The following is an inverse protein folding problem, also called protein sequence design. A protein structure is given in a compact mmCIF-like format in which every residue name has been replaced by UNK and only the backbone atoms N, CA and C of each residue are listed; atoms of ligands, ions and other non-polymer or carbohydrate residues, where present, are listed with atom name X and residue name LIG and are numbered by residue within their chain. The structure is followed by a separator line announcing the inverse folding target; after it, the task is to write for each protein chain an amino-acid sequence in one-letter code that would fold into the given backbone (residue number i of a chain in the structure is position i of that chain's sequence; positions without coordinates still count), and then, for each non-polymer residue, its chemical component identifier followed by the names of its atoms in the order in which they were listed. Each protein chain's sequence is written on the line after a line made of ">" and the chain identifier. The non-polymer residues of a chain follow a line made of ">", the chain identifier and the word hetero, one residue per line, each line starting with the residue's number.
data_IF_660096668254
#
_entry.id   IF_660096668254
#
_cell.length_a   1.000
_cell.length_b   1.000
_cell.length_c   1.000
_cell.angle_alpha   90.00
_cell.angle_beta   90.00
_cell.angle_gamma   90.00
#
_symmetry.space_group_name_H-M   'P 1'
#
loop_
_entity.id
_entity.type
_entity.pdbx_description
1 polymer ?
#
# COMPACT_ATOMS: atom_id res chain seq x y z
N UNK A 1 -49.85 -14.04 -28.78
CA UNK A 1 -49.41 -13.65 -27.17
C UNK A 1 -47.67 -14.26 -27.53
N UNK A 2 -47.00 -14.96 -27.96
CA UNK A 2 -45.88 -15.31 -27.67
C UNK A 2 -44.77 -14.18 -27.88
N UNK A 3 -45.12 -13.48 -28.91
CA UNK A 3 -43.49 -12.47 -28.80
C UNK A 3 -43.31 -10.96 -28.16
N UNK A 4 -44.64 -11.00 -27.20
CA UNK A 4 -44.24 -9.88 -26.13
C UNK A 4 -43.19 -10.67 -24.80
N UNK A 5 -43.53 -11.91 -24.49
CA UNK A 5 -42.67 -12.50 -23.51
C UNK A 5 -41.06 -12.22 -23.91
N UNK A 6 -40.86 -12.65 -25.10
CA UNK A 6 -39.32 -12.21 -26.13
C UNK A 6 -39.03 -11.38 -25.84
N UNK A 7 -39.70 -10.26 -26.35
CA UNK A 7 -38.88 -9.13 -26.16
C UNK A 7 -38.89 -8.53 -24.93
N UNK A 8 -39.36 -9.01 -24.02
CA UNK A 8 -39.51 -8.83 -22.38
C UNK A 8 -37.85 -9.43 -21.53
N UNK A 9 -37.79 -10.32 -22.05
CA UNK A 9 -36.64 -11.34 -21.59
C UNK A 9 -35.20 -10.53 -22.43
N UNK A 10 -35.01 -9.96 -23.53
CA UNK A 10 -34.53 -9.43 -24.07
C UNK A 10 -34.10 -8.02 -23.44
N UNK A 11 -35.48 -6.94 -23.42
CA UNK A 11 -34.69 -5.94 -22.56
C UNK A 11 -34.52 -5.79 -21.15
N UNK A 12 -34.55 -7.17 -20.79
CA UNK A 12 -34.36 -7.22 -19.21
C UNK A 12 -32.67 -7.86 -19.08
N UNK A 13 -32.09 -8.40 -19.86
CA UNK A 13 -30.57 -8.88 -20.58
C UNK A 13 -30.09 -6.76 -20.59
N UNK A 14 -30.50 -7.06 -21.54
CA UNK A 14 -30.40 -5.37 -22.14
C UNK A 14 -29.65 -4.31 -20.46
N UNK A 15 -30.64 -4.24 -20.12
CA UNK A 15 -31.03 -3.35 -18.91
C UNK A 15 -29.62 -3.90 -18.10
N UNK A 16 -30.13 -5.13 -17.59
CA UNK A 16 -28.74 -5.76 -17.23
C UNK A 16 -27.12 -5.36 -17.65
N UNK A 17 -27.38 -5.62 -19.00
CA UNK A 17 -26.14 -4.91 -19.70
C UNK A 17 -25.39 -3.50 -19.15
N UNK A 18 -26.73 -3.23 -19.73
CA UNK A 18 -26.59 -1.38 -19.28
C UNK A 18 -26.30 -0.80 -17.83
N UNK A 19 -26.57 -1.32 -16.98
CA UNK A 19 -26.33 -1.40 -15.87
C UNK A 19 -25.38 -1.62 -15.25
N UNK A 20 -24.77 -2.48 -15.93
CA UNK A 20 -23.17 -3.27 -15.47
C UNK A 20 -22.40 -2.29 -16.39
N UNK A 21 -22.71 -1.44 -17.72
CA UNK A 21 -21.89 -0.60 -18.45
C UNK A 21 -21.57 0.58 -17.63
N UNK A 22 -22.92 1.08 -17.05
CA UNK A 22 -23.13 2.23 -15.76
C UNK A 22 -22.60 2.54 -14.97
N UNK A 23 -21.93 0.92 -13.97
CA UNK A 23 -20.80 1.05 -13.11
C UNK A 23 -19.90 1.25 -13.08
N UNK A 24 -19.12 1.42 -14.83
CA UNK A 24 -17.84 2.07 -15.12
C UNK A 24 -18.13 3.96 -15.32
N UNK A 25 -17.30 4.79 -14.55
CA UNK A 25 -16.98 6.05 -14.84
C UNK A 25 -18.53 7.01 -14.68
N UNK A 26 -18.36 7.09 -13.67
CA UNK A 26 -19.21 8.91 -12.89
C UNK A 26 -18.55 8.73 -11.70
N UNK A 27 -17.27 9.25 -11.82
CA UNK A 27 -16.99 10.35 -10.20
C UNK A 27 -16.55 11.30 -11.06
N UNK A 28 -17.49 12.30 -10.86
CA UNK A 28 -17.42 13.72 -11.23
C UNK A 28 -16.45 14.35 -10.26
N UNK A 29 -15.88 14.69 -11.46
CA UNK A 29 -14.59 15.67 -10.95
C UNK A 29 -15.04 16.81 -10.55
N UNK A 30 -14.77 16.50 -9.21
CA UNK A 30 -14.55 18.16 -7.99
C UNK A 30 -13.22 18.51 -8.12
N UNK A 31 -13.11 19.53 -8.36
CA UNK A 31 -11.95 20.73 -8.53
C UNK A 31 -11.57 20.70 -6.82
N UNK A 32 -10.08 19.96 -7.00
CA UNK A 32 -9.86 20.23 -5.37
C UNK A 32 -9.58 21.42 -4.80
N UNK A 33 -9.47 21.64 -3.84
CA UNK A 33 -9.88 22.97 -3.05
C UNK A 33 -8.26 22.90 -2.63
N UNK A 34 -7.44 23.60 -3.38
CA UNK A 34 -5.70 23.46 -2.35
C UNK A 34 -5.88 23.74 -1.27
N UNK A 35 -5.12 22.55 -0.31
CA UNK A 35 -5.01 23.32 1.07
C UNK A 35 -4.49 24.33 1.13
N UNK A 36 -4.22 24.92 2.14
CA UNK A 36 -3.57 25.93 2.69
C UNK A 36 -2.32 26.15 3.05
N UNK A 37 -1.47 26.04 2.55
CA UNK A 37 -0.28 25.64 3.09
C UNK A 37 0.22 25.89 4.38
N UNK A 38 -0.27 24.37 4.95
CA UNK A 38 0.37 25.02 6.57
C UNK A 38 2.16 24.81 6.62
N UNK A 39 2.31 26.59 6.86
CA UNK A 39 3.80 26.54 7.12
C UNK A 39 4.65 25.58 7.95
N UNK A 40 5.33 24.51 7.51
CA UNK A 40 6.03 23.53 8.54
C UNK A 40 6.56 24.04 9.11
N UNK A 41 7.15 23.37 10.65
CA UNK A 41 8.01 24.00 11.44
C UNK A 41 9.42 23.89 10.26
N UNK A 42 10.76 24.82 10.74
CA UNK A 42 11.01 24.58 9.92
C UNK A 42 13.13 24.01 9.93
N UNK A 43 12.34 22.90 10.66
CA UNK A 43 13.71 21.54 10.46
C UNK A 43 12.47 19.97 10.32
N UNK A 44 13.07 19.44 9.51
CA UNK A 44 12.71 18.63 8.35
C UNK A 44 14.08 17.28 8.46
N UNK A 45 13.96 16.12 9.65
CA UNK A 45 15.18 15.02 8.67
C UNK A 45 15.12 14.83 7.57
N UNK A 46 16.07 14.89 6.78
CA UNK A 46 15.92 14.58 5.29
C UNK A 46 15.88 15.30 4.49
N UNK A 47 15.64 14.99 2.93
CA UNK A 47 15.11 16.22 1.90
C UNK A 47 14.06 15.70 1.23
N UNK A 48 13.42 16.33 0.54
CA UNK A 48 12.59 16.36 -0.03
C UNK A 48 12.70 14.74 -1.61
N UNK A 49 11.72 13.52 -1.73
CA UNK A 49 11.98 13.36 -2.28
C UNK A 49 11.81 13.17 -3.70
N UNK A 50 12.33 12.59 -4.98
CA UNK A 50 12.54 12.91 -6.30
C UNK A 50 11.18 11.77 -6.90
N UNK A 51 10.55 11.86 -7.65
CA UNK A 51 9.92 10.78 -8.39
C UNK A 51 10.50 9.28 -9.20
N UNK A 52 11.87 10.12 -9.09
CA UNK A 52 12.97 8.92 -9.83
C UNK A 52 12.98 8.00 -9.18
N UNK A 53 13.16 8.44 -7.64
CA UNK A 53 13.54 7.54 -6.54
C UNK A 53 12.78 6.67 -6.16
N UNK A 54 11.11 7.49 -6.14
CA UNK A 54 10.01 7.12 -5.07
C UNK A 54 9.10 6.20 -6.26
N UNK A 55 9.31 5.86 -7.57
CA UNK A 55 8.13 5.54 -8.33
C UNK A 55 7.35 4.10 -7.52
N UNK A 56 7.69 3.80 -6.64
CA UNK A 56 6.68 2.37 -5.77
C UNK A 56 5.98 3.21 -4.78
N UNK A 57 6.29 4.28 -4.31
CA UNK A 57 5.52 4.85 -3.44
C UNK A 57 4.04 4.77 -3.74
N UNK A 58 3.25 4.35 -2.47
CA UNK A 58 1.91 3.99 -2.92
C UNK A 58 1.50 4.95 -1.41
N UNK A 59 0.27 5.37 -1.58
CA UNK A 59 -0.61 6.07 -0.29
C UNK A 59 -1.96 5.16 -0.09
N UNK A 60 -1.84 4.45 0.86
CA UNK A 60 -3.00 4.02 0.97
C UNK A 60 -3.93 4.67 2.11
N UNK A 61 -5.66 4.88 1.54
CA UNK A 61 -6.40 5.28 1.91
C UNK A 61 -7.76 4.97 2.48
N UNK A 62 -8.35 5.78 3.35
CA UNK A 62 -9.90 5.11 3.57
C UNK A 62 -10.77 6.01 2.80
N UNK A 63 -11.67 5.25 2.11
CA UNK A 63 -12.41 5.78 0.93
C UNK A 63 -13.07 7.05 1.59
N UNK A 64 -13.66 6.97 2.55
CA UNK A 64 -14.69 7.92 3.26
C UNK A 64 -13.80 9.40 3.83
N UNK A 65 -12.64 8.79 3.98
CA UNK A 65 -12.07 10.34 4.96
C UNK A 65 -11.54 10.85 4.17
N UNK A 66 -11.37 10.50 2.46
CA UNK A 66 -10.45 11.46 1.31
C UNK A 66 -12.06 12.33 0.92
N UNK A 67 -12.14 13.03 1.48
CA UNK A 67 -13.39 14.22 0.61
C UNK A 67 -12.65 14.78 0.37
N UNK A 68 -11.68 15.67 0.90
CA UNK A 68 -10.20 16.44 0.50
C UNK A 68 -9.38 15.18 0.09
N UNK A 69 -8.93 15.34 -1.68
CA UNK A 69 -7.72 14.71 -1.69
C UNK A 69 -6.62 15.02 -0.83
N UNK A 70 -6.24 13.45 -0.14
CA UNK A 70 -5.03 13.52 0.88
C UNK A 70 -5.33 13.05 2.12
N UNK A 71 -6.49 13.60 2.64
CA UNK A 71 -7.24 13.62 4.02
C UNK A 71 -7.38 11.90 4.32
N UNK A 72 -7.60 10.93 3.41
CA UNK A 72 -7.86 9.91 3.73
C UNK A 72 -6.35 9.07 4.09
N UNK A 73 -5.69 9.77 4.00
CA UNK A 73 -3.96 8.93 4.02
C UNK A 73 -4.07 8.47 5.29
N UNK A 74 -4.10 6.79 5.25
CA UNK A 74 -3.71 6.32 6.52
C UNK A 74 -2.38 5.36 6.83
N UNK A 75 -1.53 4.89 5.79
CA UNK A 75 -0.43 4.69 5.54
C UNK A 75 0.32 4.50 4.28
N UNK A 76 1.36 4.10 3.97
CA UNK A 76 2.10 4.25 3.29
C UNK A 76 2.45 2.56 2.91
N UNK A 77 2.70 2.72 1.69
CA UNK A 77 3.14 0.89 1.15
C UNK A 77 3.91 1.00 -0.34
N UNK A 78 4.30 0.11 -0.59
CA UNK A 78 5.29 -0.24 -1.68
C UNK A 78 4.35 -0.69 -3.28
N UNK A 79 4.65 -0.13 -4.27
CA UNK A 79 3.87 -1.11 -5.43
C UNK A 79 5.15 -2.14 -5.86
N UNK A 80 4.84 -3.49 -5.30
CA UNK A 80 6.12 -4.69 -6.13
C UNK A 80 5.55 -5.19 -6.91
N UNK A 81 4.34 -5.23 -7.97
CA UNK A 81 4.16 -5.98 -9.25
C UNK A 81 2.57 -4.78 -9.46
N UNK A 82 2.48 -5.31 -11.01
CA UNK A 82 1.69 -4.60 -11.59
C UNK A 82 0.28 -4.61 -11.34
N UNK A 83 -0.16 -5.18 -10.54
CA UNK A 83 -1.68 -4.83 -9.53
C UNK A 83 -1.01 -5.05 -7.87
N UNK A 84 -0.50 -4.82 -7.28
CA UNK A 84 -0.12 -5.34 -6.05
C UNK A 84 0.76 -4.34 -5.51
N UNK A 85 0.45 -4.04 -4.11
CA UNK A 85 0.88 -3.06 -3.29
C UNK A 85 1.36 -4.03 -2.53
N UNK A 86 2.61 -3.53 -1.40
CA UNK A 86 2.68 -4.35 -0.39
C UNK A 86 2.60 -3.22 0.86
N UNK A 87 1.86 -3.63 1.90
CA UNK A 87 1.99 -2.90 3.30
C UNK A 87 2.44 -3.59 4.62
N UNK A 88 1.95 -2.83 5.64
CA UNK A 88 1.99 -3.39 7.18
C UNK A 88 0.73 -4.08 7.23
N UNK A 89 0.73 -5.09 8.16
CA UNK A 89 -1.18 -5.85 8.31
C UNK A 89 -1.94 -5.19 9.37
N UNK A 90 -1.41 -4.01 10.08
CA UNK A 90 -1.97 -3.27 10.71
C UNK A 90 -2.64 -2.01 10.27
N UNK A 91 -2.48 -1.38 9.25
CA UNK A 91 -2.96 -0.36 7.87
C UNK A 91 -3.90 -0.88 8.00
N UNK A 92 -4.49 -2.23 7.50
CA UNK A 92 -5.31 -3.21 7.09
C UNK A 92 -6.08 -3.43 8.06
N UNK A 93 -6.05 -3.36 9.47
CA UNK A 93 -6.86 -3.99 10.39
C UNK A 93 -7.85 -2.97 10.84
N UNK A 94 -8.85 -3.54 10.99
CA UNK A 94 -9.91 -2.89 11.53
C UNK A 94 -10.00 -3.12 13.46
N UNK A 95 -9.98 -2.32 13.99
CA UNK A 95 -9.65 -2.51 15.42
C UNK A 95 -10.70 -2.62 16.05
N UNK A 96 -12.12 -2.04 15.44
CA UNK A 96 -13.39 -1.83 16.23
C UNK A 96 -14.23 -3.28 16.12
N UNK A 97 -13.94 -3.59 14.66
CA UNK A 97 -14.29 -5.31 14.47
C UNK A 97 -13.52 -6.20 14.92
N UNK A 98 -12.23 -5.95 15.18
CA UNK A 98 -10.90 -6.53 15.40
C UNK A 98 -10.45 -8.00 13.86
N UNK A 99 -10.93 -7.42 12.83
CA UNK A 99 -10.78 -8.20 11.42
C UNK A 99 -10.04 -7.36 10.58
N UNK A 100 -9.86 -7.72 9.39
CA UNK A 100 -9.17 -7.40 8.42
C UNK A 100 -10.34 -6.40 7.42
N UNK A 101 -9.77 -4.98 7.61
CA UNK A 101 -10.78 -4.17 6.39
C UNK A 101 -11.31 -4.41 5.43
N UNK A 102 -12.15 -4.13 4.98
CA UNK A 102 -13.26 -4.39 3.78
C UNK A 102 -12.47 -3.98 2.43
N UNK A 103 -12.24 -4.69 0.90
CA UNK A 103 -11.38 -3.51 0.27
C UNK A 103 -11.99 -2.36 -0.38
N UNK A 104 -13.45 -2.38 -0.10
CA UNK A 104 -14.23 -1.32 -0.56
C UNK A 104 -13.86 0.08 0.49
N UNK A 105 -13.02 -0.28 2.05
CA UNK A 105 -13.02 1.43 2.58
C UNK A 105 -11.77 1.42 2.17
N UNK A 106 -11.11 0.80 1.20
CA UNK A 106 -9.73 1.16 0.73
C UNK A 106 -9.76 1.92 -0.96
N UNK A 107 -8.68 2.69 -0.60
CA UNK A 107 -8.21 3.20 -2.20
C UNK A 107 -6.71 3.28 -2.12
N UNK A 108 -6.06 3.44 -3.32
CA UNK A 108 -4.79 3.13 -3.72
C UNK A 108 -4.19 4.61 -3.98
N UNK A 109 -3.58 5.71 -3.65
CA UNK A 109 -3.22 6.57 -4.71
C UNK A 109 -1.53 6.40 -4.82
N UNK A 110 -0.86 6.63 -6.05
CA UNK A 110 0.14 6.57 -6.79
C UNK A 110 0.71 7.74 -7.70
N UNK A 111 2.17 7.82 -7.92
CA UNK A 111 2.62 8.42 -9.38
C UNK A 111 2.62 9.91 -8.72
N UNK A 112 2.50 10.73 -7.24
CA UNK A 112 2.37 12.26 -6.90
C UNK A 112 3.36 11.68 -5.50
N UNK A 113 4.25 13.14 -5.66
CA UNK A 113 4.96 13.40 -4.53
C UNK A 113 4.45 13.69 -3.39
N UNK A 114 3.18 14.55 -3.60
CA UNK A 114 2.40 15.88 -2.99
C UNK A 114 1.00 14.86 -2.87
N UNK A 115 0.78 14.46 -1.10
CA UNK A 115 -0.25 13.74 -0.82
C UNK A 115 -1.55 14.28 -0.97
N UNK A 116 -1.41 15.57 -0.88
CA UNK A 116 -2.68 16.35 -1.19
C UNK A 116 -3.23 16.97 -2.66
N UNK A 117 -2.34 16.67 -3.82
CA UNK A 117 -2.07 16.77 -4.84
C UNK A 117 -2.22 16.13 -5.84
N UNK A 118 -3.04 16.14 -6.93
CA UNK A 118 -3.33 15.20 -8.15
C UNK A 118 -2.79 16.05 -9.24
N UNK A 119 -2.07 15.81 -10.35
CA UNK A 119 -1.98 15.76 -11.57
C UNK A 119 -2.16 14.36 -12.66
N UNK A 120 -1.98 14.87 -14.14
CA UNK A 120 -1.79 13.78 -14.99
C UNK A 120 -1.96 12.33 -15.11
N UNK A 121 -0.42 12.29 -13.92
CA UNK A 121 0.02 11.32 -14.14
C UNK A 121 -0.27 10.09 -12.61
N UNK A 122 -1.46 11.02 -11.42
CA UNK A 122 -1.55 10.63 -10.70
C UNK A 122 -2.77 9.42 -10.69
N UNK A 123 -2.39 8.45 -10.38
CA UNK A 123 -3.12 6.71 -10.54
C UNK A 123 -4.01 6.87 -8.70
N UNK A 124 -5.46 6.84 -8.88
CA UNK A 124 -6.17 5.92 -7.92
C UNK A 124 -7.37 5.24 -8.16
N UNK A 125 -6.67 4.04 -7.61
CA UNK A 125 -7.17 2.68 -7.81
C UNK A 125 -7.92 2.35 -6.68
N UNK A 126 -9.23 1.53 -6.84
CA UNK A 126 -10.06 0.75 -5.65
C UNK A 126 -9.08 -0.46 -5.62
N UNK A 127 -9.59 -1.04 -4.51
CA UNK A 127 -8.73 -2.16 -4.01
C UNK A 127 -9.72 -3.68 -4.37
N UNK A 128 -9.45 -4.33 -4.78
CA UNK A 128 -10.20 -5.99 -4.95
C UNK A 128 -10.05 -6.93 -3.66
N UNK A 129 -8.85 -6.63 -3.38
CA UNK A 129 -8.52 -7.86 -2.30
C UNK A 129 -7.44 -7.33 -1.59
N UNK A 130 -7.77 -7.62 0.17
CA UNK A 130 -6.71 -7.21 0.89
C UNK A 130 -6.18 -9.23 1.71
N UNK A 131 -5.01 -8.71 1.54
CA UNK A 131 -4.75 -10.15 2.86
C UNK A 131 -3.51 -10.21 3.50
N UNK A 132 -3.42 -10.34 4.74
CA UNK A 132 -2.84 -10.47 5.48
C UNK A 132 -2.48 -11.79 6.35
N UNK A 133 -1.32 -12.32 6.89
CA UNK A 133 -1.29 -13.41 7.55
C UNK A 133 -2.63 -13.41 8.78
N UNK A 134 -2.87 -14.73 9.20
CA UNK A 134 -3.76 -15.23 10.15
C UNK A 134 -3.11 -15.27 11.40
N UNK A 135 -1.75 -15.23 11.54
CA UNK A 135 -0.79 -15.46 12.91
C UNK A 135 -0.87 -13.84 13.14
N UNK A 136 -1.19 -12.78 11.97
CA UNK A 136 -0.96 -11.45 12.24
C UNK A 136 -1.98 -10.74 13.94
N UNK A 137 -0.90 -10.61 14.74
CA UNK A 137 -1.25 -10.06 15.79
C UNK A 137 -0.85 -8.59 16.29
N UNK A 138 -2.02 -7.90 16.34
CA UNK A 138 -2.22 -6.55 16.18
C UNK A 138 -1.90 -5.48 17.41
N UNK A 139 -1.60 -6.96 18.84
CA UNK A 139 -0.56 -6.35 20.09
C UNK A 139 0.65 -5.95 19.66
N UNK A 140 1.66 -7.50 19.36
CA UNK A 140 2.45 -7.61 19.22
C UNK A 140 3.36 -6.85 17.85
N UNK A 141 2.44 -6.68 17.19
CA UNK A 141 3.06 -6.78 15.59
C UNK A 141 3.69 -7.69 15.33
N UNK A 142 3.39 -8.77 15.48
CA UNK A 142 4.05 -10.34 14.75
C UNK A 142 3.13 -10.33 13.69
N UNK A 143 3.97 -10.92 12.62
CA UNK A 143 3.27 -11.01 11.35
C UNK A 143 2.71 -9.63 10.19
N UNK A 144 3.34 -8.67 10.71
CA UNK A 144 2.70 -7.65 10.67
C UNK A 144 2.68 -6.72 9.00
N UNK A 145 2.35 -8.06 8.01
CA UNK A 145 2.79 -7.77 6.62
C UNK A 145 1.11 -7.95 6.14
N UNK A 146 1.24 -6.86 4.68
CA UNK A 146 -0.11 -7.20 4.32
C UNK A 146 0.11 -7.25 2.56
N UNK A 147 -0.82 -7.23 2.07
CA UNK A 147 -0.98 -7.59 0.74
C UNK A 147 -2.37 -6.71 -0.10
N UNK A 148 -2.24 -5.96 -0.53
CA UNK A 148 -3.21 -5.08 -1.41
C UNK A 148 -3.10 -5.29 -2.92
N UNK A 149 -4.49 -5.96 -3.34
CA UNK A 149 -4.45 -6.06 -4.77
C UNK A 149 -5.50 -5.12 -5.29
N UNK A 150 -4.78 -4.40 -6.32
CA UNK A 150 -5.36 -3.10 -7.35
C UNK A 150 -6.52 -4.07 -8.17
N UNK A 151 -7.69 -2.77 -8.32
CA UNK A 151 -8.66 -3.25 -9.30
C UNK A 151 -8.70 -3.46 -10.91
N UNK A 152 -6.79 -3.41 -11.35
CA UNK A 152 -6.34 -2.96 -12.29
C UNK A 152 -5.07 -3.06 -12.65
N UNK A 153 -4.35 -3.62 -13.32
CA UNK A 153 -2.71 -3.05 -13.52
C UNK A 153 -2.20 -1.67 -14.03
N UNK A 154 -1.20 -1.24 -12.97
CA UNK A 154 -0.34 0.25 -13.54
C UNK A 154 0.38 -0.29 -14.62
N UNK A 155 0.11 0.54 -16.09
CA UNK A 155 0.70 0.41 -17.35
C UNK A 155 1.99 0.08 -17.01
N UNK A 156 2.67 -0.74 -17.89
CA UNK A 156 3.92 -0.87 -17.83
C UNK A 156 5.09 0.62 -18.26
N UNK A 157 4.86 0.94 -19.13
CA UNK A 157 5.17 2.17 -19.46
C UNK A 157 4.34 3.30 -18.66
N UNK A 158 4.30 3.56 -17.35
CA UNK A 158 3.95 4.43 -16.60
C UNK A 158 5.20 5.63 -16.12
N UNK A 159 4.73 6.95 -16.43
CA UNK A 159 6.28 8.01 -16.34
C UNK A 159 6.49 8.07 -14.91
N UNK A 160 5.59 7.68 -13.96
CA UNK A 160 6.05 8.02 -12.48
C UNK A 160 5.56 7.05 -11.47
N UNK A 161 4.99 5.86 -11.85
CA UNK A 161 4.56 4.85 -11.50
C UNK A 161 5.32 3.33 -11.27
N UNK A 162 6.36 2.64 -10.95
CA UNK A 162 6.83 1.27 -11.23
C UNK A 162 6.75 0.59 -9.91
N UNK A 163 6.64 -0.88 -10.36
CA UNK A 163 7.06 -1.94 -9.14
C UNK A 163 8.53 -1.84 -8.53
N UNK A 164 8.53 -1.59 -7.46
CA UNK A 164 9.75 -2.38 -6.74
C UNK A 164 10.09 -3.67 -7.07
N UNK A 165 11.51 -4.21 -6.72
CA UNK A 165 11.92 -5.55 -6.99
C UNK A 165 12.15 -5.67 -5.40
N UNK A 166 11.46 -6.62 -4.22
CA UNK A 166 11.86 -7.13 -3.07
C UNK A 166 13.39 -7.88 -3.22
N UNK A 167 13.82 -7.88 -2.52
CA UNK A 167 15.05 -8.32 -1.54
C UNK A 167 14.88 -9.79 -0.98
N UNK A 168 15.11 -10.27 -1.29
CA UNK A 168 15.03 -11.87 -0.90
C UNK A 168 16.07 -11.99 0.01
N UNK A 169 17.27 -11.51 0.28
CA UNK A 169 18.16 -11.89 1.05
C UNK A 169 17.99 -11.15 2.39
N UNK A 170 18.18 -12.20 3.57
CA UNK A 170 17.97 -11.52 4.78
C UNK A 170 18.97 -10.36 5.13
N UNK A 171 17.67 -9.63 5.77
CA UNK A 171 19.09 -8.64 5.87
C UNK A 171 20.11 -8.88 7.29
N UNK A 172 21.26 -9.52 6.95
CA UNK A 172 21.91 -9.55 7.88
C UNK A 172 21.82 -9.13 9.37
N UNK A 173 22.31 -9.96 10.43
CA UNK A 173 22.84 -9.36 11.68
C UNK A 173 24.13 -8.05 11.28
N UNK A 174 23.80 -6.93 12.02
CA UNK A 174 24.77 -5.93 12.03
C UNK A 174 25.77 -6.53 12.45
N UNK A 175 26.93 -6.48 11.80
CA UNK A 175 28.25 -7.15 11.86
C UNK A 175 28.35 -6.46 13.18
N UNK A 176 28.38 -5.82 13.54
CA UNK A 176 29.12 -5.30 15.05
C UNK A 176 27.59 -5.55 15.96
N UNK A 177 28.18 -6.28 17.00
CA UNK A 177 27.31 -6.30 18.33
C UNK A 177 27.56 -4.84 19.30
N UNK A 178 27.85 -3.41 18.85
CA UNK A 178 28.17 -2.34 19.51
C UNK A 178 27.39 -1.72 19.20
N UNK A 179 26.52 -1.00 20.18
CA UNK A 179 25.21 -0.05 20.81
C UNK A 179 25.52 1.05 19.86
N UNK A 180 24.91 1.24 18.64
CA UNK A 180 25.12 2.55 17.94
C UNK A 180 24.39 3.13 18.77
N UNK A 181 25.32 4.52 19.12
CA UNK A 181 24.97 5.84 19.50
C UNK A 181 25.09 6.77 18.41
N UNK A 182 25.55 6.88 17.65
CA UNK A 182 25.31 7.72 16.51
C UNK A 182 25.63 7.44 15.28
N UNK A 183 24.55 7.52 14.21
CA UNK A 183 23.83 6.80 13.36
C UNK A 183 24.42 7.42 12.12
N UNK A 184 25.31 8.38 12.13
CA UNK A 184 26.20 9.14 11.32
C UNK A 184 27.54 8.52 11.03
N UNK A 185 28.16 7.78 11.89
CA UNK A 185 29.22 6.84 12.02
C UNK A 185 29.22 5.86 11.16
N UNK A 186 28.12 5.25 10.32
CA UNK A 186 28.01 4.02 9.70
C UNK A 186 27.70 4.36 8.39
N UNK A 187 28.00 3.75 7.20
CA UNK A 187 28.34 4.00 5.77
C UNK A 187 27.50 2.98 5.42
N UNK A 188 26.52 2.75 5.77
CA UNK A 188 25.18 2.22 4.66
C UNK A 188 24.37 2.48 4.53
N UNK A 189 23.62 3.01 3.15
CA UNK A 189 22.50 3.55 2.70
C UNK A 189 21.58 3.06 2.56
N UNK A 190 20.92 2.89 3.26
CA UNK A 190 19.02 2.56 3.55
C UNK A 190 18.66 4.19 3.02
N UNK A 191 17.05 3.69 2.33
CA UNK A 191 16.58 5.17 1.86
C UNK A 191 14.93 5.04 2.44
N UNK A 192 14.68 5.47 2.99
CA UNK A 192 12.82 5.14 3.59
C UNK A 192 12.38 6.43 3.17
N UNK A 193 11.02 6.12 1.98
CA UNK A 193 10.45 7.67 1.54
C UNK A 193 9.02 7.39 2.38
N UNK A 194 8.28 9.03 2.98
CA UNK A 194 7.36 8.94 3.55
C UNK A 194 6.81 10.20 3.66
N UNK A 195 5.74 10.51 4.01
CA UNK A 195 4.93 11.93 4.00
C UNK A 195 4.88 12.13 5.42
N UNK A 196 5.96 12.24 6.33
CA UNK A 196 6.12 12.01 7.53
C UNK A 196 5.02 12.93 8.39
N UNK A 197 5.00 12.81 10.01
CA UNK A 197 3.89 13.35 10.78
C UNK A 197 4.70 14.25 11.79
N UNK A 198 4.50 15.30 11.88
CA UNK A 198 5.24 16.12 13.30
C UNK A 198 4.64 15.86 14.88
N UNK A 199 5.44 15.45 15.58
CA UNK A 199 4.72 15.18 16.74
C UNK A 199 3.75 15.76 17.12
N UNK A 200 2.94 16.80 16.79
CA UNK A 200 1.71 17.39 16.88
C UNK A 200 0.91 17.12 16.30
N UNK A 201 1.24 15.78 15.47
CA UNK A 201 0.58 14.91 14.47
C UNK A 201 -0.24 15.82 13.15
N UNK A 202 0.45 16.92 12.79
CA UNK A 202 0.40 17.35 11.79
C UNK A 202 0.83 16.71 10.55
N UNK A 203 0.31 16.59 9.25
CA UNK A 203 0.72 15.41 8.40
C UNK A 203 1.67 16.63 7.60
N UNK A 204 2.79 16.03 6.80
CA UNK A 204 3.19 16.60 6.13
C UNK A 204 2.85 16.26 4.41
N UNK A 205 2.81 17.50 3.58
CA UNK A 205 2.20 17.22 2.12
C UNK A 205 3.26 16.94 1.23
N UNK A 206 4.48 16.97 1.28
CA UNK A 206 5.41 16.54 0.15
C UNK A 206 6.32 15.94 1.09
N UNK A 207 6.03 14.36 0.39
CA UNK A 207 7.33 13.23 0.32
C UNK A 207 8.36 13.45 0.57
N UNK A 208 9.51 13.21 1.50
CA UNK A 208 10.72 13.31 2.33
C UNK A 208 10.98 11.85 2.19
N UNK A 209 12.63 12.09 1.97
CA UNK A 209 13.64 10.52 2.08
C UNK A 209 14.34 11.04 3.56
N UNK A 210 14.55 9.97 4.32
CA UNK A 210 15.13 9.68 5.07
C UNK A 210 16.40 9.13 4.88
N UNK A 211 17.81 9.60 5.81
CA UNK A 211 18.90 8.14 5.58
C UNK A 211 18.42 7.14 6.34
N UNK A 212 18.66 6.19 6.59
CA UNK A 212 18.73 5.26 7.78
C UNK A 212 19.98 4.54 7.45
N UNK A 213 20.35 3.52 8.49
CA UNK A 213 20.91 2.38 8.77
C UNK A 213 20.55 1.29 9.97
N UNK A 214 21.15 0.20 9.64
CA UNK A 214 20.48 -0.80 10.46
C UNK A 214 21.57 -1.11 11.66
N UNK A 215 20.69 -1.32 13.04
CA UNK A 215 20.99 -1.34 14.09
C UNK A 215 21.02 -2.31 14.61
N UNK A 216 21.53 -3.26 15.45
CA UNK A 216 21.60 -4.05 16.12
C UNK A 216 20.00 -4.55 16.29
N UNK A 217 20.02 -6.38 16.57
CA UNK A 217 19.05 -6.64 17.45
C UNK A 217 18.31 -6.20 18.75
N UNK A 218 19.93 -6.38 19.20
CA UNK A 218 19.75 -5.99 20.96
C UNK A 218 19.50 -4.59 21.20
N UNK A 219 20.03 -3.36 20.76
CA UNK A 219 19.13 -2.48 20.66
C UNK A 219 17.84 -2.12 20.90
N UNK A 220 17.05 -3.19 19.94
CA UNK A 220 15.56 -2.89 19.45
C UNK A 220 15.00 -4.12 20.47
N UNK A 221 15.64 -5.38 21.27
CA UNK A 221 15.40 -5.90 22.28
C UNK A 221 15.33 -4.83 23.64
N UNK A 222 16.43 -3.79 23.40
CA UNK A 222 16.48 -3.12 25.08
C UNK A 222 15.22 -2.41 25.14
N UNK A 223 14.88 -1.34 23.83
CA UNK A 223 13.91 -0.56 23.66
C UNK A 223 12.77 -1.54 23.88
N UNK A 224 11.87 -2.52 23.30
CA UNK A 224 10.89 -3.09 22.38
C UNK A 224 10.56 -4.37 23.69
N UNK A 225 11.36 -5.06 24.12
CA UNK A 225 12.30 -5.96 24.74
C UNK A 225 10.91 -7.51 23.98
N UNK A 226 10.08 -8.09 24.07
CA UNK A 226 9.04 -9.62 23.58
C UNK A 226 8.30 -8.81 22.48
N UNK A 227 8.38 -7.36 22.09
CA UNK A 227 7.79 -6.96 20.99
C UNK A 227 9.12 -7.15 19.57
N UNK A 228 10.05 -7.16 20.29
CA UNK A 228 11.14 -7.20 18.76
C UNK A 228 11.03 -8.49 18.67
N UNK A 229 11.38 -8.96 17.28
CA UNK A 229 11.74 -10.87 16.98
C UNK A 229 11.70 -10.77 15.61
N UNK A 230 11.88 -11.70 15.24
CA UNK A 230 13.10 -12.59 13.88
C UNK A 230 12.12 -11.69 12.59
N UNK A 231 10.77 -11.04 12.86
CA UNK A 231 9.95 -10.58 11.12
C UNK A 231 10.39 -9.09 11.69
N UNK A 232 11.59 -8.91 12.18
CA UNK A 232 11.57 -7.49 12.50
C UNK A 232 12.87 -6.73 11.92
N UNK A 233 13.29 -6.11 11.53
CA UNK A 233 14.43 -5.06 11.30
C UNK A 233 14.57 -3.71 12.27
N UNK A 234 15.55 -3.78 13.30
CA UNK A 234 16.13 -2.78 13.75
C UNK A 234 16.45 -1.07 13.35
N UNK A 235 16.05 -0.40 13.01
CA UNK A 235 16.45 0.86 12.38
C UNK A 235 16.78 1.96 12.56
N UNK A 236 17.71 2.29 12.69
CA UNK A 236 17.79 4.08 13.25
C UNK A 236 18.30 5.37 11.74
N UNK A 237 17.92 6.15 12.31
CA UNK A 237 17.89 7.58 11.66
C UNK A 237 19.37 8.04 11.25
N UNK A 238 19.68 8.62 10.02
CA UNK A 238 21.08 9.65 10.24
C UNK A 238 20.44 11.30 10.48
N UNK A 239 20.27 11.68 11.63
CA UNK A 239 19.82 13.16 11.42
C UNK A 239 20.57 13.98 11.64
N UNK A 240 20.62 15.31 10.53
CA UNK A 240 21.19 16.25 11.18
C UNK A 240 20.78 16.95 12.44
N UNK A 241 21.27 17.23 13.04
CA UNK A 241 21.15 18.09 14.30
C UNK A 241 20.33 18.37 14.79
N UNK A 242 19.76 17.90 16.00
CA UNK A 242 18.84 18.90 17.49
C UNK A 242 17.95 19.47 17.11
N UNK A 243 17.36 19.57 15.71
CA UNK A 243 15.98 20.51 15.66
C UNK A 243 15.00 20.03 14.52
N UNK A 244 14.77 18.32 14.30
CA UNK A 244 13.73 18.49 13.33
C UNK A 244 12.27 17.75 13.92
N UNK A 245 11.59 18.42 13.25
CA UNK A 245 9.99 18.95 14.04
C UNK A 245 9.08 17.50 13.48
N UNK A 246 9.47 16.94 12.51
CA UNK A 246 8.98 16.03 11.95
C UNK A 246 9.90 15.00 11.44
N UNK A 247 9.12 13.83 12.28
CA UNK A 247 10.10 12.15 11.41
C UNK A 247 9.20 11.32 12.10
N UNK A 248 7.67 11.43 12.44
CA UNK A 248 6.80 10.34 12.69
C UNK A 248 6.70 9.61 11.39
N UNK A 249 7.46 8.35 10.84
CA UNK A 249 7.22 7.58 9.45
C UNK A 249 5.75 7.12 9.04
N UNK A 250 5.47 7.43 7.97
CA UNK A 250 3.99 6.51 7.57
C UNK A 250 4.08 5.35 7.99
N UNK A 251 3.52 4.68 8.58
CA UNK A 251 3.19 2.57 8.72
C UNK A 251 3.07 2.32 7.25
N UNK A 252 4.07 1.24 7.20
CA UNK A 252 3.95 0.97 6.09
C UNK A 252 4.56 1.26 4.64
N UNK A 253 5.94 2.40 5.10
CA UNK A 253 6.69 3.34 4.46
C UNK A 253 8.06 2.62 3.97
N UNK A 254 8.03 2.40 2.84
CA UNK A 254 9.42 1.63 2.28
C UNK A 254 10.64 1.65 3.01
N UNK A 255 11.45 0.81 3.31
CA UNK A 255 12.93 1.19 3.47
C UNK A 255 13.20 0.19 2.10
N UNK A 256 14.45 1.27 1.61
CA UNK A 256 15.20 0.65 0.34
C UNK A 256 16.86 0.66 0.52
N UNK A 257 17.19 -0.34 -0.82
CA UNK A 257 18.66 -0.20 -0.78
C UNK A 257 18.75 -1.20 -2.19
N UNK A 258 19.70 0.14 -2.62
CA UNK A 258 19.76 -0.55 -4.32
C UNK A 258 18.37 -0.59 -5.34
N UNK A 259 17.93 -0.20 -5.13
CA UNK A 259 16.25 -0.50 -5.82
C UNK A 259 15.11 -1.69 -5.36
N UNK A 260 15.95 -2.08 -4.39
CA UNK A 260 15.47 -2.96 -3.82
C UNK A 260 14.47 -2.91 -2.25
N UNK A 261 13.22 -3.10 -2.28
CA UNK A 261 12.31 -3.30 -1.36
C UNK A 261 13.01 -4.17 0.26
N UNK A 262 13.68 -3.35 1.34
CA UNK A 262 14.15 -4.57 2.26
C UNK A 262 12.70 -4.99 3.16
N UNK A 263 12.07 -3.62 3.60
CA UNK A 263 11.49 -3.96 5.09
C UNK A 263 10.24 -2.43 4.47
N UNK A 264 9.20 -2.67 5.22
CA UNK A 264 8.12 -1.65 5.70
C UNK A 264 8.09 -1.09 7.14
N UNK A 265 7.46 0.55 7.53
CA UNK A 265 7.84 0.37 8.77
C UNK A 265 6.46 0.26 9.56
N UNK A 266 6.56 -0.49 10.67
CA UNK A 266 5.92 -1.17 11.38
C UNK A 266 5.15 -0.08 12.77
N UNK A 267 6.84 0.27 13.05
CA UNK A 267 6.40 1.39 14.40
C UNK A 267 7.55 2.59 14.11
N UNK A 268 7.01 3.81 14.41
CA UNK A 268 7.99 4.73 14.17
C UNK A 268 8.58 5.09 15.68
N UNK A 269 10.00 5.40 15.00
CA UNK A 269 10.73 6.01 16.07
C UNK A 269 10.36 7.71 17.06
N UNK A 270 10.38 7.60 17.72
CA UNK A 270 10.09 8.86 18.95
C UNK A 270 10.73 9.29 18.94
N UNK A 271 11.65 9.39 18.38
CA UNK A 271 12.94 10.52 18.28
C UNK A 271 14.02 10.20 16.92
N UNK A 272 13.36 10.46 15.44
CA UNK A 272 14.53 10.06 14.50
C UNK A 272 15.39 11.34 15.12
N UNK A 273 16.24 12.04 15.50
CA UNK A 273 17.56 12.53 16.33
C UNK A 273 18.38 11.33 16.75
N UNK A 274 17.82 10.69 17.71
CA UNK A 274 18.65 10.47 18.89
C UNK A 274 18.91 8.66 17.91
N UNK A 275 20.21 7.97 17.33
CA UNK A 275 20.00 6.92 16.68
C UNK A 275 19.37 5.68 18.32
N UNK A 276 19.78 6.44 19.21
CA UNK A 276 19.16 5.46 20.34
C UNK A 276 17.52 4.96 20.46
N UNK A 277 17.02 5.71 19.34
CA UNK A 277 15.28 5.96 19.47
C UNK A 277 14.96 5.15 18.05
N UNK A 278 15.19 3.42 18.00
CA UNK A 278 14.89 3.06 16.83
C UNK A 278 13.79 2.82 16.33
N UNK A 279 13.43 2.79 15.04
CA UNK A 279 12.07 2.32 14.98
C UNK A 279 12.07 0.84 14.15
N UNK A 280 11.34 -0.04 14.05
CA UNK A 280 10.94 -1.30 13.61
C UNK A 280 10.09 -1.23 12.66
N UNK A 281 10.38 -1.67 11.51
CA UNK A 281 10.28 -2.34 9.97
C UNK A 281 10.53 -3.87 10.47
N UNK A 282 9.30 -4.54 9.51
CA UNK A 282 8.89 -5.75 8.89
C UNK A 282 10.07 -6.20 7.90
N UNK A 283 10.36 -7.22 8.12
CA UNK A 283 11.25 -7.94 6.92
C UNK A 283 10.76 -8.40 5.99
N UNK A 284 10.91 -8.10 5.18
CA UNK A 284 10.20 -8.37 3.28
C UNK A 284 11.18 -10.05 3.39
N UNK A 285 12.09 -10.49 3.35
CA UNK A 285 12.43 -11.38 3.01
C UNK A 285 11.86 -12.17 4.04
N UNK A 286 11.30 -11.98 5.21
CA UNK A 286 10.93 -13.06 6.35
C UNK A 286 9.53 -13.68 6.01
N UNK A 287 9.06 -12.71 5.06
CA UNK A 287 7.75 -13.24 4.19
C UNK A 287 7.75 -13.78 3.27
N UNK A 288 8.81 -13.74 2.18
CA UNK A 288 8.93 -13.69 0.62
C UNK A 288 8.20 -15.11 0.47
N UNK A 289 7.99 -15.85 0.87
CA UNK A 289 7.53 -17.12 0.49
C UNK A 289 6.02 -16.87 0.70
N UNK A 290 5.12 -16.39 2.00
CA UNK A 290 4.06 -15.55 1.94
C UNK A 290 3.28 -14.98 1.00
N UNK A 291 4.08 -14.07 0.58
CA UNK A 291 4.32 -12.93 -0.37
C UNK A 291 4.14 -13.36 -1.71
N UNK A 292 4.76 -14.45 -1.72
CA UNK A 292 4.69 -15.04 -3.39
C UNK A 292 3.37 -16.16 -3.65
N UNK A 293 3.21 -16.70 -2.39
CA UNK A 293 1.91 -17.27 -2.70
C UNK A 293 0.85 -16.92 -2.69
N UNK A 294 0.49 -15.24 -2.43
CA UNK A 294 -0.31 -15.02 -2.51
C UNK A 294 -0.85 -13.87 -3.38
N UNK A 295 0.56 -13.26 -4.10
CA UNK A 295 0.58 -12.75 -5.44
C UNK A 295 0.50 -13.54 -6.35
N UNK A 296 0.75 -14.26 -7.11
CA UNK A 296 1.05 -15.38 -8.18
C UNK A 296 1.68 -14.18 -8.99
N UNK A 297 1.38 -14.03 -10.27
CA UNK A 297 2.10 -13.83 -11.32
C UNK A 297 2.33 -12.16 -11.34
N UNK A 298 1.31 -11.41 -10.25
CA UNK A 298 1.40 -10.30 -9.33
C UNK A 298 0.44 -9.17 -10.66
N UNK A 299 -0.16 -10.17 -11.72
CA UNK A 299 -1.34 -9.37 -12.50
C UNK A 299 -2.62 -9.12 -12.19
N UNK A 300 -3.44 -8.52 -12.44
CA UNK A 300 -5.21 -8.44 -12.25
C UNK A 300 -5.70 -9.19 -13.27
N UNK A 301 -5.64 -10.66 -13.00
CA UNK A 301 -6.09 -11.66 -13.56
C UNK A 301 -7.66 -11.29 -13.79
N UNK A 302 -8.57 -10.24 -14.08
CA UNK A 302 -9.77 -10.29 -14.03
C UNK A 302 -10.60 -11.33 -14.05
N UNK A 303 -11.49 -12.16 -12.91
CA UNK A 303 -12.00 -13.42 -13.63
C UNK A 303 -13.08 -12.61 -14.68
N UNK A 304 -13.65 -11.81 -14.44
CA UNK A 304 -14.51 -11.57 -15.32
C UNK A 304 -14.05 -11.84 -16.83
N UNK A 305 -13.04 -12.23 -17.78
CA UNK A 305 -12.94 -13.01 -18.62
C UNK A 305 -14.00 -14.00 -18.72
N UNK A 306 -13.29 -15.14 -17.83
CA UNK A 306 -13.55 -16.71 -17.23
C UNK A 306 -14.95 -16.45 -16.97
N UNK A 307 -15.26 -16.00 -16.53
CA UNK A 307 -16.70 -15.75 -15.92
C UNK A 307 -17.57 -15.13 -16.94
N UNK A 308 -17.16 -14.16 -17.67
CA UNK A 308 -18.32 -13.32 -18.92
C UNK A 308 -18.23 -15.31 -20.15
N UNK A 309 -17.06 -15.63 -20.45
CA UNK A 309 -16.90 -16.33 -20.96
C UNK A 309 -17.90 -17.78 -20.73
N UNK A 310 -17.92 -18.41 -19.63
CA UNK A 310 -18.90 -18.99 -18.46
C UNK A 310 -20.54 -18.93 -18.85
N UNK A 311 -20.43 -17.87 -18.59
CA UNK A 311 -21.74 -16.79 -18.80
C UNK A 311 -22.37 -16.76 -20.28
N UNK A 312 -21.66 -16.86 -21.02
CA UNK A 312 -21.78 -16.55 -22.83
C UNK A 312 -22.32 -18.08 -22.73
N UNK A 313 -21.20 -19.11 -22.47
CA UNK A 313 -21.29 -20.82 -22.61
C UNK A 313 -22.29 -21.00 -21.93
N UNK A 314 -22.91 -20.72 -20.51
CA UNK A 314 -23.97 -20.83 -20.10
C UNK A 314 -25.13 -20.38 -20.68
N UNK A 315 -25.77 -19.07 -21.14
CA UNK A 315 -26.20 -18.78 -21.78
C UNK A 315 -26.55 -19.46 -23.45
N UNK A 316 -25.75 -19.86 -23.70
CA UNK A 316 -25.95 -20.91 -25.16
C UNK A 316 -26.29 -21.71 -25.22
N UNK A 317 -25.92 -22.43 -24.11
CA UNK A 317 -26.47 -23.99 -23.13
C UNK A 317 -27.68 -23.90 -23.44
N UNK A 318 -28.38 -22.74 -22.57
CA UNK A 318 -29.66 -22.75 -21.95
C UNK A 318 -30.25 -22.33 -23.30
N UNK A 319 -29.71 -21.70 -24.24
CA UNK A 319 -30.70 -21.28 -25.41
C UNK A 319 -31.11 -21.91 -25.99
N UNK A 320 -30.08 -23.41 -26.17
CA UNK A 320 -30.32 -24.61 -27.04
C UNK A 320 -31.17 -25.32 -26.84
N UNK A 321 -30.48 -25.72 -25.11
CA UNK A 321 -31.96 -26.25 -24.89
C UNK A 321 -33.62 -25.61 -24.86
N UNK A 322 -33.79 -24.87 -24.83
CA UNK A 322 -34.99 -23.91 -24.51
C UNK A 322 -35.44 -24.31 -26.45
N UNK A 323 -34.66 -24.23 -27.54
CA UNK A 323 -34.82 -24.32 -28.56
C UNK A 323 -35.77 -25.71 -29.10
N UNK A 324 -35.15 -26.49 -28.00
CA UNK A 324 -35.65 -27.68 -28.33
C UNK A 324 -36.99 -28.59 -27.43
N UNK A 325 -37.73 -27.20 -26.78
CA UNK A 325 -38.66 -27.68 -25.82
C UNK A 325 -40.06 -26.55 -26.09
N UNK A 326 -39.70 -27.05 -27.68
CA UNK A 326 -41.44 -26.86 -28.47
C UNK A 326 -41.25 -27.47 -29.87
N UNK A 327 -41.53 -28.83 -29.45
CA UNK A 327 -41.92 -29.31 -31.32
C UNK A 327 -42.95 -30.87 -30.35
N UNK A 328 -43.23 -31.04 -29.13
CA UNK A 328 -44.22 -31.88 -28.28
C UNK A 328 -45.04 -31.29 -27.47
N UNK A 329 -46.36 -30.63 -28.04
CA UNK A 329 -47.74 -30.32 -26.99
C UNK A 329 -48.67 -29.54 -28.01
#
# INVERSE_FOLDING_TARGET
>A
MHRSESLNKLMKVFILAFLCNEMHSSLTQSNAAEHPFNAYPSSINGSEATLEHAQYQASIRLAIDDYIFGEGHICGGAVIAPSVVLTVAHCVHNYQTQTSRHPAELKVVMGTLNRYQRDEHTLVYGVTHVHRPRSFNAHTLRDNIAIIMLERDIPSAHPTVKPITLSLNALGEAKTHEMLTDCAAKQHKYVVTSWLVTKEHIPYTQLMTLNATQLSDQQCVDKYGQIYGPDMVCVGYMGAEHRATACHQDAGAPLVENNQLLALTAKQSVDCVKCSEPALFVDVSHHANWISEKIGDGTNRNSSIWGTLFFLIFTIWTARRTKYFKLWL
#
